data_IF_312539160891
#
_entry.id   IF_312539160891
#
_cell.length_a   1.000
_cell.length_b   1.000
_cell.length_c   1.000
_cell.angle_alpha   90.00
_cell.angle_beta   90.00
_cell.angle_gamma   90.00
#
_symmetry.space_group_name_H-M   'P 1'
#
loop_
_entity.id
_entity.type
_entity.pdbx_description
1 polymer ?
#
# COMPACT_ATOMS: atom_id res chain seq x y z
N UNK A 1 -9.10 -4.11 11.64
CA UNK A 1 -10.46 -3.53 12.64
C UNK A 1 -9.44 -2.13 12.89
N UNK A 2 -8.25 -2.04 13.49
CA UNK A 2 -7.95 -1.08 14.31
C UNK A 2 -7.67 0.36 13.17
N UNK A 3 -7.81 -0.07 12.03
CA UNK A 3 -7.63 1.07 11.00
C UNK A 3 -9.49 1.68 11.05
N UNK A 4 -10.30 1.09 10.57
CA UNK A 4 -11.55 1.53 10.36
C UNK A 4 -12.48 2.26 12.28
N UNK A 5 -11.76 1.47 13.26
CA UNK A 5 -12.19 2.26 14.77
C UNK A 5 -11.18 3.57 14.42
N UNK A 6 -10.12 3.76 14.13
CA UNK A 6 -9.80 4.92 13.96
C UNK A 6 -10.49 6.37 13.41
N UNK A 7 -11.00 5.68 12.01
CA UNK A 7 -12.02 6.46 11.42
C UNK A 7 -13.17 7.21 12.36
N UNK A 8 -13.51 7.28 13.78
CA UNK A 8 -14.62 7.67 14.26
C UNK A 8 -13.84 8.61 15.15
N UNK A 9 -12.44 8.74 14.91
CA UNK A 9 -11.77 9.34 16.14
C UNK A 9 -11.86 11.39 15.86
N UNK A 10 -12.00 11.94 16.86
CA UNK A 10 -12.27 13.24 17.06
C UNK A 10 -11.31 14.53 16.37
N UNK A 11 -10.02 14.21 16.05
CA UNK A 11 -8.96 14.68 15.54
C UNK A 11 -8.69 14.52 13.94
N UNK A 12 -9.16 15.39 13.05
CA UNK A 12 -8.95 15.30 11.51
C UNK A 12 -7.63 14.86 11.17
N UNK A 13 -6.64 14.93 11.69
CA UNK A 13 -5.25 14.31 11.48
C UNK A 13 -5.23 12.39 11.56
N UNK A 14 -5.78 11.69 12.43
CA UNK A 14 -5.59 10.93 13.06
C UNK A 14 -6.69 10.10 11.82
N UNK A 15 -8.08 10.60 11.54
CA UNK A 15 -8.77 10.25 10.57
C UNK A 15 -8.09 10.33 9.15
N UNK A 16 -7.75 11.47 8.69
CA UNK A 16 -6.88 11.48 7.57
C UNK A 16 -5.59 10.48 7.22
N UNK A 17 -4.73 9.81 8.38
CA UNK A 17 -3.76 8.90 8.64
C UNK A 17 -4.33 7.46 8.28
N UNK A 18 -5.58 7.58 9.19
CA UNK A 18 -6.08 6.22 9.45
C UNK A 18 -7.04 5.83 8.10
N UNK A 19 -7.30 6.46 7.33
CA UNK A 19 -8.11 7.05 5.68
C UNK A 19 -7.04 6.20 4.83
N UNK A 20 -5.86 6.97 4.58
CA UNK A 20 -4.50 7.21 4.03
C UNK A 20 -3.99 5.64 4.60
N UNK A 21 -4.12 5.05 5.30
CA UNK A 21 -3.56 3.28 5.61
C UNK A 21 -4.30 2.52 5.02
N UNK A 22 -5.80 2.61 5.34
CA UNK A 22 -6.75 1.74 5.20
C UNK A 22 -6.64 1.65 3.22
N UNK A 23 -6.46 3.19 2.38
CA UNK A 23 -6.15 3.26 1.26
C UNK A 23 -4.91 2.22 0.58
N UNK A 24 -4.03 2.50 1.53
CA UNK A 24 -2.90 1.47 1.26
C UNK A 24 -3.03 0.46 1.55
N UNK A 25 -3.60 -0.34 2.08
CA UNK A 25 -3.20 -1.46 2.37
C UNK A 25 -4.72 -2.28 1.34
N UNK A 26 -5.74 -1.49 1.29
CA UNK A 26 -6.90 -2.49 0.74
C UNK A 26 -7.35 -1.50 -0.86
N UNK A 27 -6.35 -0.78 -1.35
CA UNK A 27 -6.83 0.11 -2.81
C UNK A 27 -7.84 1.01 -2.56
N UNK A 28 -8.79 0.64 -1.28
CA UNK A 28 -9.65 1.65 -1.42
C UNK A 28 -9.70 2.84 -2.08
N UNK A 29 -10.70 3.56 -2.92
CA UNK A 29 -10.86 4.72 -3.62
C UNK A 29 -12.34 5.52 -3.27
N UNK A 30 -12.46 5.06 -2.43
CA UNK A 30 -14.26 5.52 -2.25
C UNK A 30 -14.00 6.99 -1.20
N UNK A 31 -15.43 7.25 -0.83
CA UNK A 31 -15.30 8.71 0.24
C UNK A 31 -14.88 8.32 1.43
N UNK A 32 -14.07 9.57 1.57
CA UNK A 32 -13.33 9.39 2.90
C UNK A 32 -14.29 9.58 4.67
N UNK A 33 -15.82 8.76 4.46
CA UNK A 33 -16.75 9.09 5.58
C UNK A 33 -16.62 7.72 6.38
N UNK A 34 -16.89 7.72 7.39
CA UNK A 34 -16.39 6.56 8.23
C UNK A 34 -17.80 5.57 7.48
N UNK A 35 -18.87 5.90 7.86
CA UNK A 35 -20.17 5.15 7.26
C UNK A 35 -19.92 4.90 5.74
N UNK A 36 -19.08 5.58 4.85
CA UNK A 36 -18.81 5.06 3.32
C UNK A 36 -17.74 3.64 3.17
N UNK A 37 -16.92 4.03 3.81
CA UNK A 37 -15.85 2.92 4.56
C UNK A 37 -15.76 2.09 5.15
N UNK A 38 -17.09 2.04 6.45
CA UNK A 38 -17.96 0.63 7.21
C UNK A 38 -18.19 -0.13 6.52
N UNK A 39 -18.95 0.78 5.16
CA UNK A 39 -20.49 -0.07 4.39
C UNK A 39 -19.53 -0.74 2.97
N UNK A 40 -18.25 0.10 2.74
CA UNK A 40 -17.16 -1.02 1.72
C UNK A 40 -16.70 -1.81 2.31
N UNK A 41 -16.06 -1.48 3.25
CA UNK A 41 -15.10 -2.80 4.51
C UNK A 41 -16.44 -3.63 4.75
N UNK A 42 -17.38 -3.73 5.32
CA UNK A 42 -18.50 -5.18 5.56
C UNK A 42 -18.54 -5.97 3.92
N UNK A 43 -18.56 -5.21 2.85
CA UNK A 43 -18.41 -6.28 1.76
C UNK A 43 -17.18 -6.84 1.22
N UNK A 44 -15.98 -6.23 1.93
CA UNK A 44 -15.00 -6.28 0.75
C UNK A 44 -13.84 -7.08 1.85
N UNK A 45 -14.20 -7.31 2.89
CA UNK A 45 -13.63 -8.47 4.42
C UNK A 45 -13.40 -9.09 3.48
N UNK A 46 -13.92 -10.39 2.80
CA UNK A 46 -14.04 -11.43 2.85
C UNK A 46 -12.92 -11.87 1.91
N UNK A 47 -12.53 -11.20 0.95
CA UNK A 47 -11.72 -11.29 0.03
C UNK A 47 -10.09 -11.16 0.66
N UNK A 48 -9.89 -10.41 2.45
CA UNK A 48 -8.85 -10.48 3.40
C UNK A 48 -9.01 -11.57 3.72
N UNK A 49 -7.41 -11.50 4.31
CA UNK A 49 -7.14 -12.85 5.25
C UNK A 49 -6.02 -12.29 6.39
N UNK A 50 -6.44 -12.01 7.67
CA UNK A 50 -6.01 -11.73 8.87
C UNK A 50 -4.37 -12.05 9.16
N UNK A 51 -3.83 -13.36 8.45
CA UNK A 51 -2.36 -13.63 8.54
C UNK A 51 -1.83 -13.09 7.29
N UNK A 52 -2.49 -12.52 6.49
CA UNK A 52 -1.61 -11.97 5.36
C UNK A 52 -1.89 -10.12 5.29
N UNK A 53 -0.46 -9.74 4.87
CA UNK A 53 -0.43 -8.07 4.64
C UNK A 53 -0.97 -7.84 2.93
N UNK A 54 -1.27 -7.13 3.09
CA UNK A 54 -1.86 -6.65 1.99
C UNK A 54 -1.30 -5.01 1.32
N UNK A 55 -1.09 -4.95 0.25
CA UNK A 55 -0.96 -3.32 -0.44
C UNK A 55 -1.69 -3.21 -1.71
N UNK A 56 -2.34 -1.59 -1.65
CA UNK A 56 -3.70 -1.69 -2.99
C UNK A 56 -4.53 -2.92 -3.02
N UNK A 57 -4.74 -3.58 -2.37
CA UNK A 57 -6.20 -4.72 -1.84
C UNK A 57 -5.94 -6.13 -2.57
N UNK A 58 -4.02 -6.12 -2.61
CA UNK A 58 -3.56 -7.76 -2.96
C UNK A 58 -2.45 -7.88 -2.13
N UNK A 59 -2.43 -9.34 -1.82
CA UNK A 59 -1.47 -10.10 -1.36
C UNK A 59 -0.06 -9.09 -1.06
N UNK A 60 0.47 -8.88 -0.34
CA UNK A 60 2.18 -8.34 -0.22
C UNK A 60 2.66 -8.86 -0.74
N UNK A 61 3.76 -8.36 -2.10
CA UNK A 61 4.62 -9.28 -3.03
C UNK A 61 4.92 -8.02 -3.63
N UNK A 62 6.42 -8.27 -4.25
CA UNK A 62 6.99 -7.72 -4.80
C UNK A 62 6.77 -6.56 -6.12
N UNK A 63 5.69 -7.52 -6.47
CA UNK A 63 4.88 -6.63 -7.78
C UNK A 63 3.49 -6.28 -7.23
N UNK A 64 2.56 -6.61 -6.24
CA UNK A 64 1.30 -5.90 -5.54
C UNK A 64 2.65 -4.11 -4.77
N UNK A 65 3.78 -4.15 -4.60
CA UNK A 65 4.16 -2.69 -4.01
C UNK A 65 4.63 -2.20 -4.96
N UNK A 66 4.79 -2.70 -6.48
CA UNK A 66 5.51 -1.76 -7.51
C UNK A 66 4.34 -1.71 -8.02
N UNK A 67 3.03 -2.37 -8.22
CA UNK A 67 1.94 -1.98 -8.67
C UNK A 67 1.05 -0.32 -7.55
N UNK A 68 1.25 -0.72 -6.24
CA UNK A 68 0.85 0.38 -5.08
C UNK A 68 1.73 1.43 -5.69
N UNK A 69 3.31 1.66 -5.74
CA UNK A 69 3.65 2.45 -6.18
C UNK A 69 3.77 3.18 -6.99
N UNK A 70 2.92 2.90 -8.11
CA UNK A 70 2.72 3.69 -9.68
C UNK A 70 1.40 4.62 -9.55
N UNK A 71 0.62 3.84 -8.38
CA UNK A 71 -0.69 4.17 -8.54
C UNK A 71 -0.89 5.51 -6.89
N UNK A 72 0.06 5.11 -6.35
CA UNK A 72 -0.21 5.70 -5.16
C UNK A 72 -0.22 7.02 -4.74
N UNK A 73 -0.31 8.05 -3.87
CA UNK A 73 -0.19 9.39 -3.84
C UNK A 73 1.77 9.86 -3.51
N UNK A 74 1.97 10.90 -3.08
CA UNK A 74 3.49 10.85 -3.28
C UNK A 74 3.88 10.62 -1.95
N UNK A 75 2.61 10.55 -0.87
CA UNK A 75 3.23 10.85 0.49
C UNK A 75 3.24 9.22 0.90
N UNK A 76 2.51 7.99 -0.03
CA UNK A 76 2.72 7.15 -0.15
C UNK A 76 3.72 6.21 -0.94
N UNK A 77 4.16 7.27 -2.27
CA UNK A 77 5.12 6.40 -2.39
C UNK A 77 6.12 6.68 -1.87
N UNK A 78 6.97 7.51 -1.33
CA UNK A 78 7.93 7.30 0.11
C UNK A 78 8.09 5.71 0.57
N UNK A 79 6.94 5.21 1.32
CA UNK A 79 6.83 4.61 1.92
C UNK A 79 7.07 3.13 1.62
N UNK A 80 6.81 3.43 -0.01
CA UNK A 80 7.09 2.04 -0.79
C UNK A 80 8.17 1.58 -1.59
N UNK A 81 8.80 3.05 -1.54
CA UNK A 81 9.85 3.02 -2.25
C UNK A 81 11.02 2.61 -1.19
N UNK A 82 10.81 2.65 -0.18
CA UNK A 82 11.81 2.25 0.81
C UNK A 82 11.57 0.54 1.40
N UNK A 83 10.57 0.45 0.89
CA UNK A 83 10.01 -1.38 0.87
C UNK A 83 10.72 -1.76 0.18
N UNK A 84 10.66 -1.57 -1.56
CA UNK A 84 11.56 -2.25 -2.75
C UNK A 84 12.57 -1.99 -2.11
N UNK A 85 13.41 -0.92 -1.66
CA UNK A 85 15.25 -1.03 -1.61
C UNK A 85 15.16 -1.76 -1.22
N UNK A 86 14.18 -2.36 0.31
CA UNK A 86 15.01 -2.98 1.35
C UNK A 86 14.71 -4.62 0.55
N UNK A 87 13.20 -4.68 0.00
CA UNK A 87 13.64 -5.99 -0.73
C UNK A 87 13.91 -6.28 -2.02
N UNK A 88 14.35 -5.96 -2.77
CA UNK A 88 15.30 -5.73 -4.20
C UNK A 88 16.69 -5.34 -3.76
N UNK A 89 17.44 -5.83 -3.26
CA UNK A 89 18.72 -5.96 -2.70
C UNK A 89 19.58 -5.74 -4.15
N UNK A 90 20.23 -4.44 -4.21
CA UNK A 90 20.92 -4.61 -6.06
C UNK A 90 19.86 -4.20 -7.09
N UNK A 91 19.10 -3.90 -6.61
CA UNK A 91 17.94 -2.94 -7.70
C UNK A 91 18.49 -1.34 -8.16
N UNK A 92 18.17 -0.76 -9.08
CA UNK A 92 18.49 0.63 -9.33
C UNK A 92 17.66 1.78 -8.26
N UNK A 93 18.29 2.16 -7.07
CA UNK A 93 17.63 3.37 -6.72
C UNK A 93 16.52 4.05 -7.57
N UNK A 94 15.11 3.94 -6.80
CA UNK A 94 14.01 4.41 -7.20
C UNK A 94 14.13 6.24 -6.68
N UNK A 95 14.12 6.91 -7.47
CA UNK A 95 14.28 8.31 -7.33
C UNK A 95 12.97 8.60 -6.39
N UNK A 96 13.03 9.31 -5.99
CA UNK A 96 12.06 10.21 -4.66
C UNK A 96 11.17 11.10 -5.67
N UNK A 97 11.08 11.52 -6.38
CA UNK A 97 11.03 12.84 -7.20
C UNK A 97 10.26 12.23 -8.72
N UNK A 98 9.56 12.68 -8.79
CA UNK A 98 8.81 12.10 -10.09
C UNK A 98 9.79 12.20 -11.71
N UNK A 99 10.42 11.40 -11.98
CA UNK A 99 10.90 11.64 -13.53
C UNK A 99 9.85 10.48 -14.36
N UNK A 100 8.85 10.23 -14.66
CA UNK A 100 8.21 9.46 -15.53
C UNK A 100 8.14 8.09 -15.69
N UNK A 101 9.47 8.55 -17.09
CA UNK A 101 10.13 7.49 -17.83
C UNK A 101 11.30 6.98 -17.23
N UNK A 102 12.25 7.37 -16.39
CA UNK A 102 13.07 6.85 -15.34
C UNK A 102 12.55 6.18 -14.15
N UNK A 103 11.59 6.44 -13.67
CA UNK A 103 10.96 5.53 -12.53
C UNK A 103 10.39 4.33 -12.97
N UNK A 104 9.49 3.73 -14.16
CA UNK A 104 9.31 3.18 -14.90
C UNK A 104 10.33 1.84 -15.75
N UNK A 105 11.70 2.39 -15.85
CA UNK A 105 13.18 1.85 -16.32
C UNK A 105 13.31 0.91 -15.10
N UNK A 106 13.27 2.16 -13.92
CA UNK A 106 14.19 1.14 -12.30
C UNK A 106 13.06 0.20 -11.88
N UNK A 107 11.47 0.89 -12.38
CA UNK A 107 10.23 -0.62 -11.60
C UNK A 107 10.95 -1.44 -12.77
N UNK A 108 11.08 -1.46 -14.23
CA UNK A 108 11.28 -2.68 -14.70
C UNK A 108 12.07 -3.64 -14.35
N UNK A 109 12.91 -3.22 -13.73
CA UNK A 109 14.71 -3.83 -13.95
C UNK A 109 15.13 -4.15 -12.60
N UNK A 110 14.12 -4.23 -11.35
CA UNK A 110 13.34 -4.66 -10.47
C UNK A 110 13.29 -6.41 -10.67
N UNK A 111 14.20 -6.98 -10.86
CA UNK A 111 14.33 -8.72 -10.78
C UNK A 111 12.84 -9.30 -9.97
N UNK A 112 11.98 -9.59 -10.69
CA UNK A 112 10.81 -10.31 -10.21
C UNK A 112 10.88 -11.83 -9.98
N UNK A 113 11.93 -11.85 -9.23
CA UNK A 113 12.09 -13.07 -8.11
C UNK A 113 11.31 -12.84 -7.26
N UNK A 114 10.17 -13.98 -7.45
CA UNK A 114 9.13 -14.24 -6.96
C UNK A 114 8.91 -14.76 -5.13
N UNK A 115 9.77 -13.96 -4.52
CA UNK A 115 9.97 -14.26 -3.13
C UNK A 115 8.73 -14.39 -2.61
N UNK A 116 8.22 -15.09 -1.94
CA UNK A 116 6.95 -14.53 -1.26
C UNK A 116 6.48 -14.20 0.01
N UNK A 117 6.58 -12.89 -0.10
CA UNK A 117 7.03 -11.80 0.92
C UNK A 117 5.81 -12.00 1.82
N UNK A 118 4.77 -12.55 1.50
CA UNK A 118 3.77 -13.07 2.55
C UNK A 118 3.97 -13.67 3.88
N UNK A 119 5.31 -14.34 4.06
CA UNK A 119 5.39 -14.39 5.25
C UNK A 119 7.23 -14.04 5.70
N UNK A 120 6.97 -12.70 6.45
CA UNK A 120 8.49 -12.35 7.09
C UNK A 120 7.78 -11.61 7.91
N UNK A 121 8.21 -11.34 9.27
CA UNK A 121 7.88 -10.68 10.59
C UNK A 121 6.56 -11.52 11.52
N UNK A 122 7.72 -12.67 11.97
CA UNK A 122 7.17 -13.49 12.98
C UNK A 122 8.30 -12.70 14.55
#
# INVERSE_FOLDING_TARGET
EACIERLDHGDPKFVGEALAGLRHATGYDGPGSPDAVRSWWAKAREGFAADLRYVGGEPFSLTSVRSAYARGSSATREALRLELQIRSPGGPGLPSAAWPSRERAALDSLSIGDSDLTRTWK
#
